data_IF_144796403430
#
_entry.id   IF_144796403430
#
_cell.length_a   1.000
_cell.length_b   1.000
_cell.length_c   1.000
_cell.angle_alpha   90.00
_cell.angle_beta   90.00
_cell.angle_gamma   90.00
#
_symmetry.space_group_name_H-M   'P 1'
#
loop_
_entity.id
_entity.type
_entity.pdbx_description
1 polymer ?
#
# COMPACT_ATOMS: atom_id res chain seq x y z
N UNK A 1 -14.61 1.97 -16.74
CA UNK A 1 -14.02 0.83 -16.69
C UNK A 1 -14.49 -0.26 -17.00
N UNK A 2 -13.64 -0.80 -17.88
CA UNK A 2 -13.83 -2.35 -18.32
C UNK A 2 -13.33 -3.61 -17.23
N UNK A 3 -14.23 -3.96 -16.36
CA UNK A 3 -13.58 -5.28 -15.54
C UNK A 3 -14.24 -6.90 -15.63
N UNK A 4 -13.42 -7.15 -15.89
CA UNK A 4 -13.86 -8.47 -16.84
C UNK A 4 -14.39 -9.63 -15.50
N UNK A 5 -13.39 -9.46 -14.40
CA UNK A 5 -14.09 -10.30 -13.54
C UNK A 5 -13.67 -9.54 -12.12
N UNK A 6 -14.64 -10.07 -11.22
CA UNK A 6 -14.14 -9.78 -9.64
C UNK A 6 -14.42 -10.28 -8.94
N UNK A 7 -13.62 -10.24 -7.94
CA UNK A 7 -13.09 -11.14 -6.76
C UNK A 7 -14.23 -11.04 -5.44
N UNK A 8 -15.17 -11.49 -4.86
CA UNK A 8 -15.22 -11.05 -3.75
C UNK A 8 -15.15 -12.30 -2.88
N UNK A 9 -15.13 -11.66 -1.34
CA UNK A 9 -14.87 -12.48 -0.13
C UNK A 9 -15.85 -11.75 1.42
N UNK A 10 -16.36 -13.46 1.82
CA UNK A 10 -16.73 -12.72 3.23
C UNK A 10 -16.33 -13.57 4.03
N UNK A 11 -16.26 -13.16 5.20
CA UNK A 11 -15.90 -13.28 7.08
C UNK A 11 -16.47 -13.38 7.58
N UNK A 12 -16.60 -14.65 8.45
CA UNK A 12 -17.39 -14.57 9.73
C UNK A 12 -16.49 -15.32 10.68
N UNK A 13 -16.21 -15.14 12.35
CA UNK A 13 -16.02 -15.03 12.85
C UNK A 13 -16.98 -15.52 14.18
N UNK A 14 -16.51 -17.05 14.35
CA UNK A 14 -17.24 -17.59 15.80
C UNK A 14 -16.04 -18.60 16.78
N UNK A 15 -15.93 -17.50 17.81
CA UNK A 15 -14.74 -17.73 18.79
C UNK A 15 -13.57 -17.70 17.83
N UNK A 16 -12.91 -19.09 18.14
CA UNK A 16 -11.28 -19.06 17.14
C UNK A 16 -11.26 -19.28 15.74
N UNK A 17 -13.14 -19.78 14.97
CA UNK A 17 -13.37 -20.58 13.89
C UNK A 17 -13.22 -18.99 12.97
N UNK A 18 -12.66 -18.90 11.88
CA UNK A 18 -12.92 -18.59 10.79
C UNK A 18 -13.40 -18.98 9.53
N UNK A 19 -14.68 -18.70 9.37
CA UNK A 19 -15.40 -19.27 8.11
C UNK A 19 -15.18 -18.17 7.20
N UNK A 20 -14.27 -18.13 6.22
CA UNK A 20 -13.93 -17.22 5.07
C UNK A 20 -14.41 -18.15 4.07
N UNK A 21 -15.50 -17.16 3.08
CA UNK A 21 -15.85 -17.77 1.28
C UNK A 21 -15.46 -16.88 0.39
N UNK A 22 -14.64 -17.05 -1.16
CA UNK A 22 -14.07 -16.25 -1.34
C UNK A 22 -15.08 -16.78 -3.11
N UNK A 23 -15.29 -15.65 -3.87
CA UNK A 23 -16.04 -16.36 -5.23
C UNK A 23 -15.14 -15.20 -6.31
N UNK A 24 -14.66 -15.81 -7.16
CA UNK A 24 -14.16 -15.02 -8.81
C UNK A 24 -15.67 -15.50 -9.38
N UNK A 25 -16.16 -14.03 -9.37
CA UNK A 25 -17.50 -14.07 -10.52
C UNK A 25 -17.09 -13.14 -11.67
N UNK A 26 -17.83 -14.04 -13.00
CA UNK A 26 -17.43 -12.89 -14.45
C UNK A 26 -18.74 -11.62 -14.50
N UNK A 27 -18.29 -10.30 -14.45
CA UNK A 27 -19.18 -9.22 -14.58
C UNK A 27 -20.03 -9.65 -15.78
N UNK A 28 -19.89 -9.98 -17.26
CA UNK A 28 -20.89 -10.16 -17.94
C UNK A 28 -22.18 -10.64 -17.59
N UNK A 29 -22.26 -11.76 -17.00
CA UNK A 29 -22.95 -12.99 -17.26
C UNK A 29 -23.51 -12.95 -14.98
N UNK A 30 -22.34 -12.50 -14.68
CA UNK A 30 -22.89 -12.85 -12.98
C UNK A 30 -22.77 -13.92 -12.55
N UNK A 31 -22.26 -15.06 -13.28
CA UNK A 31 -21.93 -16.53 -12.52
C UNK A 31 -20.16 -16.62 -12.13
N UNK A 32 -20.32 -17.05 -10.74
CA UNK A 32 -19.07 -17.39 -10.41
C UNK A 32 -17.89 -18.39 -11.28
N UNK A 33 -17.21 -18.18 -11.68
CA UNK A 33 -16.07 -18.58 -12.48
C UNK A 33 -15.75 -19.61 -11.23
N UNK A 34 -15.79 -19.64 -9.78
CA UNK A 34 -14.85 -19.68 -9.16
C UNK A 34 -15.81 -19.83 -7.35
N UNK A 35 -15.92 -20.59 -6.67
CA UNK A 35 -16.09 -19.85 -5.41
C UNK A 35 -15.75 -21.11 -4.63
N UNK A 36 -15.45 -21.34 -3.58
CA UNK A 36 -14.66 -21.99 -2.32
C UNK A 36 -14.60 -21.36 -0.95
N UNK A 37 -15.25 -22.41 0.03
CA UNK A 37 -15.26 -21.95 1.31
C UNK A 37 -14.32 -22.71 2.16
N UNK A 38 -13.41 -21.98 3.04
CA UNK A 38 -12.48 -22.11 3.96
C UNK A 38 -13.06 -22.13 5.34
N UNK A 39 -12.91 -23.18 6.12
CA UNK A 39 -12.71 -22.81 7.88
C UNK A 39 -11.95 -23.35 8.39
N UNK A 40 -11.29 -22.39 8.92
CA UNK A 40 -9.85 -22.39 9.89
C UNK A 40 -9.53 -21.89 11.17
N UNK A 41 -9.09 -22.42 12.11
CA UNK A 41 -8.27 -21.36 13.26
C UNK A 41 -7.65 -19.94 12.76
N UNK A 42 -8.25 -19.06 13.50
CA UNK A 42 -7.23 -17.75 13.71
C UNK A 42 -5.61 -18.01 13.39
N UNK A 43 -5.06 -18.83 14.24
CA UNK A 43 -3.77 -18.85 14.04
C UNK A 43 -3.25 -19.42 12.86
N UNK A 44 -4.14 -19.94 11.88
CA UNK A 44 -3.75 -20.65 10.52
C UNK A 44 -3.82 -19.86 9.22
N UNK A 45 -3.98 -18.18 9.68
CA UNK A 45 -4.79 -17.10 8.77
C UNK A 45 -3.47 -17.02 7.55
N UNK A 46 -2.23 -16.89 8.12
CA UNK A 46 -1.31 -17.16 6.73
C UNK A 46 -1.41 -17.89 5.67
N UNK A 47 -1.52 -19.31 6.49
CA UNK A 47 -1.76 -20.85 5.39
C UNK A 47 -2.95 -20.30 5.24
N UNK A 48 -3.88 -20.11 5.54
CA UNK A 48 -5.32 -19.68 4.75
C UNK A 48 -5.08 -18.23 3.40
N UNK A 49 -4.24 -17.77 3.53
CA UNK A 49 -4.10 -16.09 2.77
C UNK A 49 -3.14 -16.95 1.50
N UNK A 50 -2.02 -18.11 1.81
CA UNK A 50 -1.26 -18.48 1.04
C UNK A 50 -1.85 -19.29 0.15
N UNK A 51 -2.80 -19.94 0.91
CA UNK A 51 -3.74 -21.01 -0.17
C UNK A 51 -5.20 -20.13 -1.14
N UNK A 52 -5.38 -18.89 -0.40
CA UNK A 52 -6.37 -18.37 -1.19
C UNK A 52 -5.42 -17.56 -2.53
N UNK A 53 -4.69 -17.16 -2.37
CA UNK A 53 -3.99 -16.59 -3.29
C UNK A 53 -3.29 -17.51 -4.40
N UNK A 54 -3.02 -18.84 -4.27
CA UNK A 54 -2.42 -19.47 -5.39
C UNK A 54 -3.42 -20.25 -5.72
N UNK A 55 -4.76 -20.43 -4.64
CA UNK A 55 -5.66 -20.72 -6.01
C UNK A 55 -6.28 -19.95 -6.56
N UNK A 56 -6.04 -18.68 -6.46
CA UNK A 56 -6.65 -17.07 -7.31
C UNK A 56 -5.82 -17.73 -8.70
N UNK A 57 -4.09 -17.52 -8.46
CA UNK A 57 -3.65 -17.67 -9.86
C UNK A 57 -4.12 -18.86 -10.31
N UNK A 58 -4.37 -20.05 -10.14
CA UNK A 58 -4.50 -21.68 -10.58
C UNK A 58 -5.14 -20.98 -11.59
N UNK A 59 -6.57 -20.36 -10.80
CA UNK A 59 -8.30 -20.35 -11.60
C UNK A 59 -7.88 -19.50 -12.48
N UNK A 60 -7.42 -17.98 -12.45
CA UNK A 60 -7.09 -17.25 -13.39
C UNK A 60 -5.93 -17.58 -14.91
N UNK A 61 -5.31 -18.66 -14.47
CA UNK A 61 -4.39 -19.65 -15.24
C UNK A 61 -3.34 -18.47 -15.53
N UNK A 62 -2.98 -17.88 -14.65
CA UNK A 62 -1.57 -16.63 -14.83
C UNK A 62 -0.18 -17.68 -14.40
N UNK A 63 0.23 -17.59 -15.60
CA UNK A 63 1.56 -18.29 -15.58
C UNK A 63 2.73 -17.00 -15.41
N UNK A 64 2.85 -17.29 -13.66
CA UNK A 64 3.38 -16.77 -12.95
C UNK A 64 4.99 -17.43 -12.63
N UNK A 65 6.00 -16.88 -12.68
CA UNK A 65 7.76 -17.28 -12.92
C UNK A 65 7.66 -17.83 -11.21
N UNK A 66 8.35 -18.61 -10.85
CA UNK A 66 8.67 -18.77 -9.43
C UNK A 66 9.09 -17.66 -8.53
N UNK A 67 10.19 -16.53 -8.98
CA UNK A 67 10.08 -16.04 -8.08
C UNK A 67 8.63 -14.67 -7.83
N UNK A 68 7.83 -14.90 -8.73
CA UNK A 68 6.33 -14.18 -8.71
C UNK A 68 5.79 -14.78 -7.80
N UNK A 69 5.57 -15.90 -7.54
CA UNK A 69 4.65 -16.77 -6.69
C UNK A 69 5.44 -17.01 -5.32
N UNK A 70 6.92 -16.85 -5.08
CA UNK A 70 7.26 -16.62 -3.62
C UNK A 70 7.44 -15.09 -3.39
N UNK A 71 7.05 -14.31 -4.48
CA UNK A 71 6.65 -13.28 -3.61
C UNK A 71 5.09 -12.82 -3.45
N UNK A 72 4.31 -13.84 -3.89
CA UNK A 72 3.04 -13.81 -3.44
C UNK A 72 2.36 -14.32 -2.33
N UNK A 73 3.35 -15.16 -1.48
CA UNK A 73 3.06 -16.19 -0.22
C UNK A 73 4.59 -15.55 0.72
N UNK A 74 4.92 -13.97 0.17
CA UNK A 74 6.05 -13.74 1.27
C UNK A 74 5.37 -12.96 2.82
N UNK A 75 5.54 -13.37 3.51
CA UNK A 75 4.53 -12.89 4.72
C UNK A 75 5.81 -12.30 5.41
N UNK A 76 5.36 -10.57 5.85
CA UNK A 76 6.60 -9.87 6.12
C UNK A 76 6.09 -9.84 7.86
N UNK A 77 5.68 -10.97 8.55
CA UNK A 77 5.58 -10.93 10.17
C UNK A 77 4.98 -12.55 10.32
N UNK A 78 5.71 -12.96 11.17
CA UNK A 78 4.98 -14.22 11.86
C UNK A 78 3.82 -14.09 12.74
N UNK A 79 4.11 -12.75 13.19
CA UNK A 79 2.91 -12.58 14.31
C UNK A 79 1.65 -12.34 13.96
N UNK A 80 1.22 -13.02 14.85
CA UNK A 80 -0.45 -12.87 14.14
C UNK A 80 -1.14 -11.66 15.02
N UNK A 81 -0.55 -11.29 16.34
CA UNK A 81 -1.10 -10.04 16.58
C UNK A 81 -0.14 -9.00 16.21
N UNK A 82 0.66 -8.96 15.69
CA UNK A 82 1.47 -7.47 14.83
C UNK A 82 0.71 -7.52 13.30
N UNK A 83 -0.10 -8.57 12.43
CA UNK A 83 -0.78 -8.37 11.29
C UNK A 83 -1.60 -7.99 12.05
N UNK A 84 -2.74 -8.67 12.88
CA UNK A 84 -4.18 -7.81 13.24
C UNK A 84 -4.06 -6.43 13.78
N UNK A 85 -2.71 -5.48 14.11
CA UNK A 85 -2.85 -4.19 14.62
C UNK A 85 -2.46 -3.52 13.13
N UNK A 86 -1.18 -4.26 12.79
CA UNK A 86 -0.69 -3.45 11.34
C UNK A 86 -2.29 -3.61 9.71
N UNK A 87 -3.35 -4.38 9.92
CA UNK A 87 -3.83 -3.91 9.24
C UNK A 87 -5.67 -3.43 9.52
N UNK A 88 -5.72 -3.31 10.97
CA UNK A 88 -6.50 -1.71 11.74
C UNK A 88 -5.73 -0.68 11.69
N UNK A 89 -4.06 -0.75 11.42
CA UNK A 89 -3.41 0.77 11.07
C UNK A 89 -3.82 1.13 9.88
N UNK A 90 -3.66 0.19 8.80
CA UNK A 90 -4.47 0.30 7.44
C UNK A 90 -5.37 1.14 7.15
N UNK A 91 -6.40 0.49 8.31
CA UNK A 91 -7.95 0.79 7.91
C UNK A 91 -8.04 2.43 8.63
N UNK A 92 -7.46 2.72 9.02
CA UNK A 92 -7.48 3.78 10.27
C UNK A 92 -7.09 4.94 8.72
N UNK A 93 -5.92 4.85 8.73
CA UNK A 93 -5.00 5.39 7.48
C UNK A 93 -6.20 5.63 6.10
N UNK A 94 -6.54 4.60 5.82
CA UNK A 94 -7.70 4.75 4.48
C UNK A 94 -8.85 5.92 4.79
N UNK A 95 -8.96 6.24 6.50
CA UNK A 95 -10.34 7.23 6.76
C UNK A 95 -9.56 8.65 6.35
N UNK A 96 -8.38 9.00 6.68
CA UNK A 96 -7.89 9.89 6.40
C UNK A 96 -7.94 11.53 7.19
N UNK A 97 -8.67 11.61 8.10
CA UNK A 97 -9.48 12.37 9.40
C UNK A 97 -7.65 12.48 10.26
N UNK A 98 -7.54 13.95 11.16
CA UNK A 98 -6.56 13.66 11.73
C UNK A 98 -6.46 12.40 13.26
N UNK A 99 -7.70 12.76 13.70
CA UNK A 99 -7.66 11.64 14.89
C UNK A 99 -7.44 10.19 14.18
N UNK A 100 -7.61 9.85 13.26
CA UNK A 100 -7.88 8.44 12.32
C UNK A 100 -6.03 8.30 11.78
N UNK A 101 -5.37 9.03 11.75
CA UNK A 101 -3.52 9.17 11.73
C UNK A 101 -3.38 8.83 12.38
N UNK A 102 -3.75 9.60 13.64
CA UNK A 102 -3.40 9.13 15.11
C UNK A 102 -3.60 7.45 15.45
N UNK A 103 -4.66 7.62 15.40
CA UNK A 103 -4.86 5.73 15.67
C UNK A 103 -4.52 5.09 14.69
N UNK A 104 -4.19 5.13 13.56
CA UNK A 104 -3.27 4.50 12.67
C UNK A 104 -1.74 4.29 12.91
N UNK A 105 -0.94 5.36 14.04
CA UNK A 105 0.04 5.64 14.36
C UNK A 105 0.14 4.78 15.58
N UNK A 106 -0.98 4.77 16.01
CA UNK A 106 -0.90 4.13 17.43
C UNK A 106 -0.91 2.53 16.98
N UNK A 107 -1.64 1.92 16.46
CA UNK A 107 -1.98 0.60 16.01
C UNK A 107 -0.49 0.23 15.46
N UNK A 108 0.39 0.93 14.26
CA UNK A 108 1.56 0.70 14.01
C UNK A 108 2.80 0.81 14.71
N UNK A 109 2.74 1.47 15.86
CA UNK A 109 3.67 1.40 16.59
C UNK A 109 3.30 0.31 17.92
N UNK A 110 1.98 0.02 18.39
CA UNK A 110 2.07 -1.74 18.87
C UNK A 110 1.95 -2.90 17.90
N UNK A 111 1.88 -2.66 16.76
CA UNK A 111 2.77 -3.69 15.83
C UNK A 111 3.85 -4.20 15.54
N UNK A 112 4.58 -3.23 15.74
CA UNK A 112 6.22 -2.83 16.15
C UNK A 112 6.81 -3.41 17.54
N UNK A 113 5.66 -3.00 18.85
CA UNK A 113 5.84 -3.65 19.95
C UNK A 113 5.89 -5.20 19.65
N UNK A 114 4.77 -5.67 18.98
CA UNK A 114 4.17 -7.35 19.10
C UNK A 114 5.56 -7.68 17.64
N UNK A 115 5.90 -7.30 17.52
CA UNK A 115 7.22 -7.59 16.44
C UNK A 115 7.97 -6.50 15.47
N UNK A 116 9.11 -6.29 16.02
CA UNK A 116 9.99 -5.33 16.16
C UNK A 116 10.74 -5.52 14.72
N UNK A 117 10.57 -6.38 14.11
CA UNK A 117 11.26 -6.82 12.73
C UNK A 117 10.38 -6.78 11.57
N UNK A 118 8.96 -6.17 11.64
CA UNK A 118 7.77 -5.73 10.81
C UNK A 118 7.49 -5.14 10.28
N UNK A 119 8.59 -4.80 9.21
CA UNK A 119 9.11 -3.66 7.90
C UNK A 119 7.91 -2.56 7.74
N UNK A 120 6.95 -3.88 7.11
CA UNK A 120 5.54 -2.63 6.93
C UNK A 120 5.15 -1.83 7.58
N UNK A 121 4.78 -2.26 9.13
CA UNK A 121 4.50 -1.29 10.05
C UNK A 121 5.02 0.21 10.46
N UNK A 122 6.44 -0.16 10.25
CA UNK A 122 7.51 0.93 9.35
C UNK A 122 7.07 2.05 8.58
N UNK A 123 7.05 1.56 7.43
CA UNK A 123 6.57 2.25 6.34
C UNK A 123 5.29 2.67 6.70
N UNK A 124 3.97 2.01 7.70
CA UNK A 124 2.81 2.81 7.59
C UNK A 124 3.06 4.10 8.46
N UNK A 125 3.43 3.60 9.34
CA UNK A 125 4.53 5.05 10.24
C UNK A 125 4.87 6.44 9.19
N UNK A 126 5.68 6.03 8.70
CA UNK A 126 6.31 6.69 7.62
C UNK A 126 5.48 7.62 6.51
N UNK A 127 4.18 6.71 5.97
CA UNK A 127 3.25 7.22 5.27
C UNK A 127 2.43 8.32 6.32
N UNK A 128 1.92 7.82 7.41
CA UNK A 128 1.15 8.66 8.39
C UNK A 128 1.57 9.76 8.96
N UNK A 129 3.23 9.57 9.03
CA UNK A 129 3.52 11.29 9.07
C UNK A 129 3.78 12.00 7.70
N UNK A 130 3.60 11.69 7.11
CA UNK A 130 3.83 12.00 5.60
C UNK A 130 2.63 12.71 5.58
N UNK A 131 1.49 12.21 5.66
CA UNK A 131 -0.15 12.88 5.46
C UNK A 131 -0.38 13.85 6.60
N UNK A 132 -0.28 13.54 7.65
CA UNK A 132 -0.12 14.73 9.27
C UNK A 132 0.86 15.89 8.81
N UNK A 133 1.74 15.75 7.52
CA UNK A 133 2.55 16.66 7.51
C UNK A 133 1.55 17.94 6.41
N UNK A 134 1.11 16.95 5.23
CA UNK A 134 0.84 17.21 4.47
C UNK A 134 -0.52 18.23 4.40
N UNK A 135 -1.44 17.47 5.01
CA UNK A 135 -2.63 18.07 6.09
C UNK A 135 -2.90 19.18 6.93
N UNK A 136 -0.99 19.56 7.62
CA UNK A 136 -0.95 20.58 8.40
C UNK A 136 -1.31 20.24 9.62
N UNK A 137 -1.39 19.03 9.99
CA UNK A 137 -1.73 18.56 11.62
C UNK A 137 -0.55 18.56 12.17
N UNK A 138 0.73 18.02 11.67
CA UNK A 138 2.08 18.43 11.90
C UNK A 138 2.82 19.67 11.23
N UNK A 139 3.78 19.99 12.11
CA UNK A 139 4.46 21.06 11.79
C UNK A 139 5.75 19.97 10.90
N UNK A 140 6.06 20.36 9.33
CA UNK A 140 7.29 19.78 8.46
C UNK A 140 8.77 19.16 9.62
N UNK A 141 8.92 20.32 10.19
CA UNK A 141 10.37 19.47 11.18
C UNK A 141 9.92 18.85 11.92
N UNK A 142 8.66 18.57 12.36
CA UNK A 142 8.54 17.27 12.98
C UNK A 142 7.54 16.09 12.45
N UNK A 143 7.13 16.24 11.47
CA UNK A 143 6.67 15.07 10.80
C UNK A 143 8.36 14.29 9.87
N UNK A 144 8.53 14.88 9.25
CA UNK A 144 9.79 14.62 8.02
C UNK A 144 11.25 13.90 9.03
N UNK A 145 11.48 14.30 10.14
CA UNK A 145 12.16 13.65 10.64
C UNK A 145 11.83 12.14 11.34
N UNK A 146 10.46 12.03 11.74
CA UNK A 146 9.98 10.94 12.04
C UNK A 146 9.69 9.99 10.85
N UNK A 147 9.26 10.50 9.83
CA UNK A 147 9.12 9.27 8.57
C UNK A 147 10.35 9.23 7.74
N UNK A 148 11.34 10.18 8.39
CA UNK A 148 12.90 9.35 7.52
C UNK A 148 13.19 8.67 8.63
N UNK A 149 12.94 8.49 9.81
CA UNK A 149 13.45 8.05 10.79
C UNK A 149 12.53 5.94 10.60
N UNK A 150 11.54 6.15 10.04
CA UNK A 150 10.48 4.91 9.84
C UNK A 150 10.94 4.06 8.87
N UNK A 151 10.87 5.13 7.68
CA UNK A 151 11.37 4.52 6.43
C UNK A 151 12.94 4.14 5.91
N UNK A 152 13.28 4.39 6.85
CA UNK A 152 15.56 3.68 6.73
C UNK A 152 15.40 2.56 7.95
N UNK A 153 14.39 2.60 8.97
CA UNK A 153 14.04 1.50 10.00
C UNK A 153 13.68 0.17 9.27
N UNK A 154 12.62 0.47 8.08
CA UNK A 154 11.89 -0.31 7.03
C UNK A 154 12.92 -0.95 6.93
N UNK A 155 13.88 -0.42 5.73
CA UNK A 155 15.08 -0.52 4.79
C UNK A 155 16.19 -1.20 5.05
N UNK A 156 16.55 -1.05 6.70
CA UNK A 156 17.06 -2.04 7.54
C UNK A 156 17.04 -3.38 7.58
N UNK A 157 15.57 -3.97 7.63
CA UNK A 157 14.65 -4.93 7.94
C UNK A 157 14.67 -5.70 6.35
N UNK A 158 14.11 -4.69 5.49
CA UNK A 158 13.55 -5.28 4.03
C UNK A 158 13.72 -4.14 2.81
N UNK A 159 15.27 -4.23 2.77
CA UNK A 159 15.65 -3.04 1.13
C UNK A 159 14.87 -3.48 0.30
N UNK A 160 13.46 -3.97 -0.13
CA UNK A 160 12.91 -4.20 -1.23
C UNK A 160 11.25 -3.63 -1.05
N UNK A 161 11.68 -2.81 0.35
CA UNK A 161 10.17 -2.13 -0.06
C UNK A 161 10.17 -0.81 -0.97
N UNK A 162 8.99 -0.91 -1.40
CA UNK A 162 9.07 0.22 -2.84
C UNK A 162 8.42 1.54 -1.22
N UNK A 163 7.06 1.28 -0.66
CA UNK A 163 6.92 2.12 0.33
C UNK A 163 7.94 3.07 0.79
N UNK A 164 9.00 2.32 1.55
CA UNK A 164 10.15 3.01 2.18
C UNK A 164 10.64 3.80 1.47
N UNK A 165 11.17 3.69 0.26
CA UNK A 165 11.73 4.08 -0.80
C UNK A 165 10.94 5.59 -0.95
N UNK A 166 9.12 5.31 -1.67
CA UNK A 166 8.47 6.53 -2.09
C UNK A 166 8.47 7.65 -0.95
N UNK A 167 8.26 7.15 0.65
CA UNK A 167 8.49 8.12 1.63
C UNK A 167 9.96 8.40 1.55
N UNK A 168 10.52 7.99 1.52
CA UNK A 168 11.84 8.79 2.11
C UNK A 168 12.35 9.79 0.51
N UNK A 169 11.94 9.30 -0.58
CA UNK A 169 11.85 10.37 -1.81
C UNK A 169 11.00 12.00 -1.44
N UNK A 170 9.90 11.65 -0.58
CA UNK A 170 8.96 12.21 -0.28
C UNK A 170 9.58 13.41 0.76
N UNK A 171 9.85 13.18 1.49
CA UNK A 171 11.25 13.77 2.63
C UNK A 171 12.30 14.44 1.36
N UNK A 172 13.45 14.18 0.93
CA UNK A 172 14.21 14.52 0.33
C UNK A 172 13.33 15.75 -0.77
N UNK A 173 12.37 15.45 -1.25
CA UNK A 173 11.43 16.33 -2.55
C UNK A 173 11.03 17.41 -1.39
N UNK A 174 10.37 17.09 -0.59
CA UNK A 174 9.21 18.23 0.07
C UNK A 174 10.03 19.49 1.73
N UNK A 175 11.17 18.02 2.07
CA UNK A 175 12.09 18.77 3.28
C UNK A 175 13.23 18.98 3.12
N UNK A 176 14.11 18.03 2.26
CA UNK A 176 15.66 18.53 2.25
C UNK A 176 16.36 19.03 0.61
N UNK A 177 15.36 19.33 0.26
CA UNK A 177 15.28 19.81 -0.93
C UNK A 177 16.41 19.08 -2.14
N UNK A 178 16.62 18.18 -1.52
CA UNK A 178 17.61 16.93 -2.55
C UNK A 178 16.58 16.34 -3.59
N UNK A 179 15.97 17.47 -4.98
CA UNK A 179 15.32 16.76 -5.64
C UNK A 179 15.88 15.14 -7.01
N UNK A 180 17.29 16.28 -6.60
CA UNK A 180 17.68 14.64 -7.49
C UNK A 180 17.91 13.33 -6.72
N UNK A 181 18.31 13.30 -5.55
CA UNK A 181 17.75 12.35 -4.51
C UNK A 181 16.46 11.53 -4.36
N UNK A 182 15.23 12.74 -4.98
CA UNK A 182 14.09 12.60 -4.45
C UNK A 182 13.76 11.30 -5.80
N UNK A 183 13.78 12.28 -6.65
CA UNK A 183 13.71 11.08 -8.09
C UNK A 183 14.22 9.90 -7.97
N UNK A 184 15.62 9.84 -7.51
CA UNK A 184 15.77 8.33 -7.80
C UNK A 184 15.24 7.49 -7.06
N UNK A 185 14.90 7.82 -5.75
CA UNK A 185 13.78 7.24 -4.72
C UNK A 185 12.52 6.86 -5.30
N UNK A 186 12.17 7.60 -5.86
CA UNK A 186 10.72 7.61 -6.53
C UNK A 186 11.01 6.82 -7.23
N UNK A 187 12.05 6.62 -8.57
CA UNK A 187 11.90 5.73 -9.36
C UNK A 187 12.60 4.35 -8.69
N UNK A 188 12.87 4.12 -8.05
CA UNK A 188 13.60 2.82 -7.15
C UNK A 188 12.43 2.57 -6.37
N UNK A 189 11.56 3.32 -6.20
CA UNK A 189 10.07 2.53 -5.62
C UNK A 189 9.11 1.63 -6.51
N UNK A 190 9.35 2.74 -7.82
CA UNK A 190 8.47 1.81 -8.73
C UNK A 190 9.34 0.83 -9.36
N UNK A 191 10.62 1.03 -9.63
CA UNK A 191 11.22 -0.15 -9.93
C UNK A 191 11.19 -1.42 -9.00
N UNK A 192 10.81 -1.67 -8.08
CA UNK A 192 10.71 -2.16 -6.82
C UNK A 192 9.13 -2.97 -6.89
N UNK A 193 8.75 -2.34 -6.93
CA UNK A 193 6.81 -2.32 -7.11
C UNK A 193 6.11 -1.61 -7.94
N UNK A 194 6.21 -1.66 -9.42
CA UNK A 194 5.30 -1.34 -10.67
C UNK A 194 3.69 -0.79 -10.66
N UNK A 195 3.19 -1.26 -9.50
CA UNK A 195 1.92 -0.66 -9.04
C UNK A 195 1.44 -0.91 -7.60
N UNK A 196 2.60 -0.15 -7.64
CA UNK A 196 2.73 0.50 -5.95
C UNK A 196 2.09 1.98 -6.80
N UNK A 197 1.06 2.08 -6.39
CA UNK A 197 -0.22 3.68 -6.86
C UNK A 197 0.43 4.72 -5.95
N UNK A 198 0.99 4.54 -4.59
CA UNK A 198 1.43 5.86 -3.96
C UNK A 198 3.05 6.22 -5.02
N UNK A 199 3.63 5.20 -5.06
CA UNK A 199 5.09 6.07 -6.07
C UNK A 199 4.65 6.75 -6.84
N UNK A 200 3.72 5.90 -8.07
CA UNK A 200 3.41 6.42 -9.23
C UNK A 200 2.91 8.26 -8.80
N UNK A 201 1.97 7.98 -7.59
CA UNK A 201 1.48 9.35 -7.48
C UNK A 201 2.27 10.89 -6.57
N UNK A 202 3.35 10.20 -5.67
CA UNK A 202 4.78 10.94 -5.77
C UNK A 202 5.35 11.66 -6.50
N UNK A 203 5.21 10.28 -7.10
CA UNK A 203 6.55 10.64 -8.72
C UNK A 203 5.88 11.79 -9.42
N UNK A 204 4.20 11.61 -9.72
CA UNK A 204 3.32 12.64 -10.67
C UNK A 204 3.72 14.20 -10.20
N UNK A 205 3.56 14.07 -8.57
CA UNK A 205 3.45 15.47 -7.96
C UNK A 205 5.05 15.77 -8.10
N UNK A 206 6.04 15.08 -7.83
CA UNK A 206 7.46 15.75 -7.90
C UNK A 206 7.74 16.37 -9.48
N UNK A 207 7.44 15.20 -10.70
CA UNK A 207 7.67 15.82 -12.04
C UNK A 207 7.03 17.03 -12.34
N UNK A 208 5.28 16.93 -11.93
CA UNK A 208 4.85 18.67 -11.85
C UNK A 208 5.87 19.89 -11.61
N UNK A 209 5.97 19.37 -10.51
CA UNK A 209 6.73 20.55 -9.92
C UNK A 209 7.96 21.23 -10.16
N UNK A 210 8.94 20.21 -11.24
CA UNK A 210 9.78 20.16 -12.05
C UNK A 210 9.15 20.33 -13.42
N UNK A 211 8.07 21.04 -13.48
CA UNK A 211 7.93 21.14 -15.15
C UNK A 211 7.52 19.92 -15.69
N UNK A 212 7.74 18.52 -15.81
CA UNK A 212 7.62 17.79 -16.51
C UNK A 212 6.35 17.00 -16.52
N UNK A 213 5.37 18.19 -17.13
CA UNK A 213 3.83 17.58 -16.60
C UNK A 213 3.38 16.75 -17.94
N UNK A 214 4.29 16.15 -18.82
CA UNK A 214 3.25 15.13 -19.33
C UNK A 214 3.49 13.63 -18.95
N UNK A 215 4.36 14.04 -18.41
CA UNK A 215 5.17 12.46 -17.72
C UNK A 215 4.95 12.76 -16.31
N UNK A 216 4.47 13.49 -15.79
CA UNK A 216 3.32 13.67 -14.56
C UNK A 216 1.99 12.84 -14.95
N UNK A 217 1.50 13.78 -15.68
CA UNK A 217 0.15 13.02 -16.11
C UNK A 217 0.20 11.56 -16.33
N UNK A 218 1.34 11.23 -17.45
CA UNK A 218 1.26 9.61 -17.49
C UNK A 218 1.25 8.91 -15.76
N UNK A 219 2.26 8.86 -15.19
CA UNK A 219 2.80 8.64 -13.57
C UNK A 219 1.46 8.86 -12.82
N UNK A 220 0.49 9.83 -12.93
CA UNK A 220 -0.68 9.83 -12.39
C UNK A 220 -1.27 8.67 -12.70
N UNK A 221 -1.64 8.88 -13.99
CA UNK A 221 -2.62 7.97 -14.68
C UNK A 221 -2.62 6.53 -14.48
N UNK A 222 -0.87 6.14 -14.14
CA UNK A 222 -0.88 4.94 -13.61
C UNK A 222 -0.91 4.62 -12.20
N UNK A 223 -0.97 5.63 -11.81
CA UNK A 223 -1.39 5.28 -9.88
C UNK A 223 -2.61 5.31 -9.87
N UNK A 224 -3.92 5.70 -11.01
CA UNK A 224 -5.04 5.83 -10.83
C UNK A 224 -5.83 4.68 -11.47
N UNK A 225 -4.90 3.49 -12.37
CA UNK A 225 -5.21 2.46 -13.06
C UNK A 225 -5.30 1.47 -11.60
N UNK A 226 -4.12 1.66 -11.03
CA UNK A 226 -3.69 0.90 -9.68
C UNK A 226 -4.45 0.87 -8.82
N UNK A 227 -5.14 2.08 -8.43
CA UNK A 227 -6.23 2.26 -7.05
C UNK A 227 -7.54 2.92 -7.77
N UNK A 228 -8.45 2.90 -8.71
CA UNK A 228 -9.13 3.96 -9.64
C UNK A 228 -10.09 4.58 -8.64
N UNK A 229 -10.37 3.98 -7.51
CA UNK A 229 -11.44 4.41 -5.93
C UNK A 229 -10.64 5.32 -5.17
N UNK A 230 -9.30 5.27 -5.21
CA UNK A 230 -8.95 6.46 -4.45
C UNK A 230 -9.07 7.69 -4.88
N UNK A 231 -9.53 8.53 -3.44
CA UNK A 231 -9.67 9.62 -3.73
C UNK A 231 -8.53 10.71 -3.39
N UNK A 232 -7.40 10.46 -3.02
CA UNK A 232 -5.90 10.85 -2.72
C UNK A 232 -5.49 11.13 -4.10
N UNK A 233 -5.55 9.70 -4.71
CA UNK A 233 -5.00 9.71 -6.29
C UNK A 233 -6.08 10.66 -7.08
N UNK A 234 -7.28 10.36 -7.31
CA UNK A 234 -8.16 11.51 -8.00
C UNK A 234 -7.68 13.33 -7.69
N UNK A 235 -7.50 13.34 -6.70
CA UNK A 235 -6.96 14.99 -6.24
C UNK A 235 -5.69 14.90 -6.71
N UNK A 236 -4.30 14.16 -6.84
CA UNK A 236 -3.16 14.26 -7.05
C UNK A 236 -3.60 14.26 -8.70
N UNK A 237 -4.23 13.91 -9.27
CA UNK A 237 -4.15 14.13 -10.52
C UNK A 237 -5.01 15.46 -11.16
N UNK A 238 -6.10 15.43 -10.58
CA UNK A 238 -6.45 16.84 -10.90
C UNK A 238 -5.64 18.20 -10.47
N UNK A 239 -4.88 18.19 -9.61
CA UNK A 239 -3.64 19.05 -9.09
C UNK A 239 -2.22 18.76 -10.39
N UNK A 240 -2.03 17.95 -10.75
CA UNK A 240 -1.34 17.56 -12.24
C UNK A 240 -1.31 18.07 -13.30
N UNK A 241 -3.42 18.34 -13.57
CA UNK A 241 -3.95 18.38 -14.75
C UNK A 241 -4.15 20.29 -14.67
N UNK A 242 -4.34 20.91 -13.42
CA UNK A 242 -4.27 21.91 -13.28
C UNK A 242 -2.75 22.65 -13.03
N UNK A 243 -2.06 22.29 -12.97
CA UNK A 243 -0.75 22.84 -13.24
C UNK A 243 0.07 22.68 -14.74
N UNK A 244 -0.55 21.28 -15.40
CA UNK A 244 -0.80 21.47 -16.68
C UNK A 244 -0.89 22.38 -17.52
N UNK A 245 -2.36 22.99 -16.82
CA UNK A 245 -3.41 23.65 -17.54
C UNK A 245 -4.02 22.83 -18.84
N UNK A 246 -4.64 21.72 -18.08
CA UNK A 246 -5.20 20.93 -19.02
C UNK A 246 -6.83 20.73 -18.44
#
# INVERSE_FOLDING_TARGET
>A
MKVENVLEGSIRKAGNKLRITVALVNVVDGYPLWSEKYERDEKDIFALQDNIALTIVDKLKLKLLGEERAKLVKHHTENLEAYNLYVKGRYFQAKGTEEEMEKSLDYFQQAIEKDPTYALAYVGKADCYIILADYGYLSSNEAYPKTRAAAEKALEMDNTLAGAYASLGWVKFKYDWDWAGAERDFKRAIDLDPNYAYAHINYSLYLSEMGRHDEAIKEAERGLESDPLSLDINNALGWVLYLARR
#
